data_IF_424888689418
#
_entry.id   IF_424888689418
#
_cell.length_a   1.000
_cell.length_b   1.000
_cell.length_c   1.000
_cell.angle_alpha   90.00
_cell.angle_beta   90.00
_cell.angle_gamma   90.00
#
_symmetry.space_group_name_H-M   'P 1'
#
loop_
_entity.id
_entity.type
_entity.pdbx_description
1 polymer ?
#
# COMPACT_ATOMS: atom_id res chain seq x y z
N UNK A 1 -5.54 -23.50 -4.51
CA UNK A 1 -5.24 -23.13 -3.25
C UNK A 1 -4.49 -22.07 -2.93
N UNK A 2 -5.73 -21.24 -2.28
CA UNK A 2 -5.64 -19.91 -2.26
C UNK A 2 -4.44 -19.42 -0.83
N UNK A 3 -2.97 -19.24 -1.05
CA UNK A 3 -2.65 -19.09 0.05
C UNK A 3 -2.46 -17.83 0.70
N UNK A 4 -2.41 -17.61 1.94
CA UNK A 4 -2.71 -16.48 2.76
C UNK A 4 -1.24 -15.55 3.25
N UNK A 5 -0.85 -14.83 2.15
CA UNK A 5 0.25 -14.16 2.26
C UNK A 5 0.03 -12.96 3.03
N UNK A 6 1.08 -12.61 3.84
CA UNK A 6 1.83 -11.88 5.05
C UNK A 6 2.97 -10.88 4.79
N UNK A 7 2.82 -9.77 4.11
CA UNK A 7 3.89 -9.22 3.46
C UNK A 7 4.29 -8.13 4.40
N UNK A 8 5.22 -8.06 4.54
CA UNK A 8 5.85 -6.64 5.82
C UNK A 8 6.70 -5.79 4.67
N UNK A 9 5.93 -4.63 5.02
CA UNK A 9 6.42 -3.38 4.07
C UNK A 9 7.20 -2.55 5.04
N UNK A 10 7.82 -1.61 4.47
CA UNK A 10 8.88 -0.58 5.17
C UNK A 10 7.61 0.69 5.26
N UNK A 11 6.49 0.94 4.96
CA UNK A 11 5.53 1.88 4.95
C UNK A 11 5.67 2.19 7.48
N UNK A 12 5.85 3.22 7.25
CA UNK A 12 5.53 3.73 8.84
C UNK A 12 4.48 4.56 8.84
N UNK A 13 3.94 5.47 8.02
CA UNK A 13 3.29 6.76 8.10
C UNK A 13 1.92 6.05 7.49
N UNK A 14 0.93 5.85 8.60
CA UNK A 14 -0.55 5.84 8.31
C UNK A 14 -0.87 7.01 7.47
N UNK A 15 -0.61 8.23 7.44
CA UNK A 15 -1.53 8.90 6.76
C UNK A 15 -1.45 9.05 5.02
N UNK A 16 -0.14 8.43 4.84
CA UNK A 16 0.35 8.59 3.32
C UNK A 16 0.21 7.26 2.85
N UNK A 17 -0.51 5.93 3.66
CA UNK A 17 -0.87 4.88 3.45
C UNK A 17 -2.30 5.23 3.48
N UNK A 18 -3.13 5.80 3.89
CA UNK A 18 -4.41 6.15 4.11
C UNK A 18 -4.61 7.27 2.45
N UNK A 19 -4.04 8.57 2.44
CA UNK A 19 -3.76 8.99 1.28
C UNK A 19 -3.70 7.99 -0.39
N UNK A 20 -2.88 6.88 -0.48
CA UNK A 20 -2.55 6.33 -1.42
C UNK A 20 -4.07 5.28 -1.18
N UNK A 21 -4.31 4.68 -0.53
CA UNK A 21 -5.45 4.09 -0.66
C UNK A 21 -7.07 5.03 -1.11
N UNK A 22 -6.69 6.18 -0.93
CA UNK A 22 -8.05 7.35 -1.20
C UNK A 22 -7.78 7.69 -2.82
N UNK A 23 -6.48 7.63 -3.22
CA UNK A 23 -5.88 7.50 -4.50
C UNK A 23 -6.19 6.38 -5.58
N UNK A 24 -6.14 5.46 -5.06
CA UNK A 24 -6.71 3.62 -5.65
C UNK A 24 -8.12 3.82 -5.88
N UNK A 25 -8.84 4.03 -4.50
CA UNK A 25 -10.39 4.42 -4.51
C UNK A 25 -10.98 5.12 -5.99
N UNK A 26 -10.43 6.60 -5.85
CA UNK A 26 -10.84 7.49 -6.63
C UNK A 26 -10.46 7.17 -7.96
N UNK A 27 -9.50 6.12 -8.06
CA UNK A 27 -9.22 5.52 -9.92
C UNK A 27 -9.87 4.48 -9.86
N UNK A 28 -10.97 3.50 -9.06
CA UNK A 28 -11.27 2.66 -9.08
C UNK A 28 -11.08 1.29 -9.14
N UNK A 29 -9.65 1.47 -8.55
CA UNK A 29 -8.71 0.35 -7.83
C UNK A 29 -9.13 -0.38 -7.01
N UNK A 30 -9.86 0.04 -6.25
CA UNK A 30 -10.45 -0.67 -4.64
C UNK A 30 -12.32 -0.54 -4.83
N UNK A 31 -12.83 -1.31 -4.61
CA UNK A 31 -14.10 -1.21 -4.50
C UNK A 31 -14.95 -0.63 -3.42
N UNK A 32 -14.23 -0.37 -1.70
CA UNK A 32 -14.31 -0.08 -0.77
C UNK A 32 -12.87 -0.48 0.29
N UNK A 33 -12.79 0.48 1.66
CA UNK A 33 -12.03 0.05 2.55
C UNK A 33 -12.66 0.72 3.69
N UNK A 34 -12.18 -0.11 4.69
CA UNK A 34 -12.85 0.62 6.39
C UNK A 34 -11.26 0.79 7.02
N UNK A 35 -11.44 1.80 7.72
CA UNK A 35 -10.58 1.83 8.77
C UNK A 35 -11.34 1.82 10.26
N UNK A 36 -10.36 1.08 10.98
CA UNK A 36 -10.03 0.97 12.73
C UNK A 36 -9.47 1.42 13.21
N UNK A 37 -9.55 2.62 13.30
CA UNK A 37 -8.40 3.06 14.11
C UNK A 37 -7.96 3.03 15.68
N UNK A 38 -8.92 2.33 16.64
CA UNK A 38 -8.84 1.60 17.80
C UNK A 38 -8.15 0.36 17.34
N UNK A 39 -8.17 -0.24 15.97
CA UNK A 39 -7.06 -1.53 15.98
C UNK A 39 -5.74 -1.37 14.97
N UNK A 40 -5.80 0.11 14.35
CA UNK A 40 -4.40 0.56 13.61
C UNK A 40 -4.62 -0.41 12.40
N UNK A 41 -5.81 -0.98 12.00
CA UNK A 41 -5.88 -2.21 10.83
C UNK A 41 -6.72 -1.43 9.87
N UNK A 42 -6.73 -1.58 8.68
CA UNK A 42 -7.23 -1.05 7.74
C UNK A 42 -7.65 -2.55 6.80
N UNK A 43 -9.13 -2.47 6.61
CA UNK A 43 -10.07 -3.55 6.05
C UNK A 43 -10.03 -3.04 4.44
N UNK A 44 -9.68 -4.18 2.92
CA UNK A 44 -10.25 -3.25 1.99
C UNK A 44 -10.73 -4.16 1.16
N UNK A 45 -11.51 -4.10 0.30
CA UNK A 45 -12.20 -4.86 -0.47
C UNK A 45 -11.81 -4.75 -2.26
N UNK A 46 -11.20 -4.93 -2.70
CA UNK A 46 -11.14 -4.77 -3.95
C UNK A 46 -11.95 -6.51 -4.92
N UNK A 47 -13.35 -5.85 -5.20
CA UNK A 47 -14.19 -6.70 -6.44
C UNK A 47 -14.26 -7.86 -5.84
N UNK A 48 -14.23 -8.36 -4.32
CA UNK A 48 -14.27 -9.61 -3.29
C UNK A 48 -12.69 -10.00 -2.77
N UNK A 49 -11.64 -9.58 -3.47
CA UNK A 49 -10.68 -10.08 -2.92
C UNK A 49 -10.23 -9.39 -1.45
N UNK A 50 -10.38 -9.84 -0.36
CA UNK A 50 -10.23 -9.58 1.18
C UNK A 50 -8.59 -8.96 1.40
N UNK A 51 -8.59 -8.06 1.45
CA UNK A 51 -6.93 -7.40 2.33
C UNK A 51 -7.17 -6.74 3.62
N UNK A 52 -6.00 -6.93 4.01
CA UNK A 52 -5.62 -6.36 5.63
C UNK A 52 -4.51 -5.24 5.69
N UNK A 53 -4.11 -4.44 5.56
CA UNK A 53 -3.23 -3.45 6.26
C UNK A 53 -3.16 -3.53 7.73
N UNK A 54 -2.17 -4.00 8.54
CA UNK A 54 -2.07 -3.84 10.03
C UNK A 54 -0.99 -3.27 10.43
N UNK A 55 -0.60 -2.64 11.53
CA UNK A 55 0.74 -2.86 11.74
C UNK A 55 1.15 -3.77 12.58
N UNK A 56 2.32 -3.68 12.67
CA UNK A 56 3.58 -4.56 12.74
C UNK A 56 3.44 -4.65 14.44
N UNK A 57 3.62 -5.94 15.25
CA UNK A 57 3.56 -5.44 16.48
C UNK A 57 4.92 -5.08 17.85
N UNK A 58 5.58 -5.54 16.32
CA UNK A 58 7.33 -5.45 16.84
C UNK A 58 8.04 -4.14 15.82
N UNK A 59 7.16 -3.67 15.56
CA UNK A 59 8.08 -2.77 14.11
C UNK A 59 6.77 -1.39 14.02
N UNK A 60 7.57 -0.32 14.09
CA UNK A 60 6.71 0.92 13.50
C UNK A 60 5.95 0.38 11.81
N UNK A 61 6.13 -0.38 11.33
CA UNK A 61 5.58 -0.71 10.14
C UNK A 61 4.34 -1.05 9.65
N UNK A 62 3.77 -1.29 8.50
CA UNK A 62 3.02 -1.90 8.11
C UNK A 62 2.98 -3.06 7.81
N UNK A 63 2.15 -3.95 7.61
CA UNK A 63 1.99 -5.41 6.93
C UNK A 63 1.08 -5.93 6.06
N UNK A 64 0.96 -5.85 4.80
CA UNK A 64 -0.41 -6.29 4.24
C UNK A 64 -0.92 -7.92 3.95
N UNK A 65 -2.07 -8.04 4.70
CA UNK A 65 -2.59 -9.88 4.69
C UNK A 65 -3.49 -9.92 3.45
N UNK A 66 -3.06 -11.12 3.09
CA UNK A 66 -4.59 -11.25 2.18
C UNK A 66 -4.18 -12.90 1.38
N UNK A 67 -5.02 -12.82 -0.03
CA UNK A 67 -4.43 -13.72 -0.98
C UNK A 67 -3.36 -13.62 -1.32
N UNK A 68 -2.34 -14.12 -1.70
CA UNK A 68 -0.90 -14.27 -2.08
C UNK A 68 -0.83 -13.48 -3.29
N UNK A 69 -1.86 -13.56 -4.53
CA UNK A 69 -1.52 -13.18 -5.78
C UNK A 69 -1.89 -11.72 -5.56
N UNK A 70 -3.10 -11.53 -5.23
CA UNK A 70 -3.82 -10.01 -5.07
C UNK A 70 -3.10 -9.47 -4.03
N UNK A 71 -2.58 -10.02 -3.03
CA UNK A 71 -1.67 -9.28 -1.70
C UNK A 71 -0.30 -8.40 -2.07
N UNK A 72 0.43 -9.41 -2.79
CA UNK A 72 1.53 -8.94 -3.96
C UNK A 72 1.46 -7.86 -4.87
N UNK A 73 0.54 -7.93 -5.65
CA UNK A 73 -0.39 -7.03 -6.44
C UNK A 73 -0.17 -5.35 -6.13
N UNK A 74 -1.25 -5.85 -5.04
CA UNK A 74 -2.20 -4.63 -4.38
C UNK A 74 -0.36 -3.76 -3.46
N UNK A 75 0.53 -4.83 -2.62
CA UNK A 75 1.50 -4.57 -1.92
C UNK A 75 2.47 -3.73 -3.02
N UNK A 76 2.57 -3.54 -4.10
CA UNK A 76 3.58 -3.02 -4.97
C UNK A 76 3.00 -1.96 -5.46
N UNK A 77 1.70 -1.88 -5.78
CA UNK A 77 0.79 -0.30 -6.02
C UNK A 77 0.41 0.78 -5.39
N UNK A 78 0.42 -0.38 -3.96
CA UNK A 78 0.21 0.98 -2.80
C UNK A 78 1.37 1.57 -2.84
N UNK A 79 2.71 0.91 -2.92
CA UNK A 79 3.97 1.43 -2.39
C UNK A 79 3.96 2.65 -3.45
N UNK A 80 3.61 2.24 -4.79
CA UNK A 80 3.75 3.23 -5.63
C UNK A 80 3.14 4.24 -5.47
N UNK A 81 1.83 4.62 -5.20
CA UNK A 81 1.12 6.00 -4.25
C UNK A 81 1.55 6.55 -3.33
N UNK A 82 2.03 5.55 -2.11
CA UNK A 82 2.24 6.14 -1.20
C UNK A 82 3.50 6.58 -1.48
N UNK A 83 4.58 6.32 -2.31
CA UNK A 83 5.80 7.31 -2.82
C UNK A 83 5.03 8.52 -3.45
N UNK A 84 4.00 8.61 -4.48
CA UNK A 84 4.12 9.61 -4.89
C UNK A 84 3.14 10.92 -4.23
N UNK A 85 2.25 9.99 -2.92
CA UNK A 85 1.80 11.06 -1.85
C UNK A 85 3.13 11.99 -0.93
N UNK A 86 3.73 10.83 -0.93
CA UNK A 86 5.14 10.88 0.04
C UNK A 86 5.87 12.37 -0.76
N UNK A 87 6.23 12.14 -2.08
CA UNK A 87 6.70 13.12 -3.03
C UNK A 87 6.19 14.42 -2.86
N UNK A 88 4.96 14.51 -2.83
CA UNK A 88 4.30 15.48 -3.21
C UNK A 88 4.25 16.41 -1.96
N UNK A 89 4.29 15.93 -0.69
CA UNK A 89 4.43 16.76 0.47
C UNK A 89 5.98 16.74 0.86
N UNK A 90 6.78 16.65 -0.50
CA UNK A 90 8.43 16.85 0.37
C UNK A 90 8.71 16.09 1.29
N UNK A 91 8.56 14.63 1.87
CA UNK A 91 8.86 14.12 3.20
C UNK A 91 10.21 12.81 2.63
N UNK A 92 11.06 12.69 3.29
CA UNK A 92 11.81 11.61 2.96
C UNK A 92 11.44 10.46 3.26
N UNK A 93 11.46 9.43 1.80
CA UNK A 93 10.89 8.40 1.68
C UNK A 93 10.97 7.07 2.74
N UNK A 94 10.54 6.48 3.47
CA UNK A 94 10.50 5.75 3.93
C UNK A 94 11.67 3.91 3.33
N UNK A 95 11.80 4.25 2.46
CA UNK A 95 12.51 3.17 1.47
C UNK A 95 13.66 3.99 0.30
N UNK A 96 13.96 3.31 -0.47
CA UNK A 96 15.12 3.84 -1.58
C UNK A 96 14.46 3.31 -2.91
N UNK A 97 14.29 4.46 -3.42
CA UNK A 97 13.65 4.69 -4.98
C UNK A 97 15.42 4.03 -5.52
N UNK A 98 14.57 2.86 -6.60
CA UNK A 98 15.88 2.02 -7.74
C UNK A 98 15.99 3.53 -8.67
N UNK A 99 14.30 3.42 -9.70
CA UNK A 99 14.11 4.23 -10.75
C UNK A 99 13.24 5.10 -10.53
N UNK A 100 13.08 5.80 -11.19
CA UNK A 100 11.99 6.64 -12.17
C UNK A 100 11.44 6.72 -13.46
N UNK A 101 10.29 5.64 -13.49
CA UNK A 101 10.41 5.61 -15.39
C UNK A 101 9.07 6.18 -15.50
N UNK A 102 8.45 7.23 -16.47
CA UNK A 102 7.18 7.21 -16.67
C UNK A 102 6.91 6.19 -18.00
N UNK A 103 5.65 5.40 -17.90
CA UNK A 103 5.23 4.74 -18.75
C UNK A 103 3.17 5.38 -18.96
N UNK A 104 3.15 5.39 -19.99
CA UNK A 104 2.07 5.89 -20.63
C UNK A 104 1.12 7.29 -19.31
N UNK A 105 1.93 7.98 -19.37
CA UNK A 105 1.36 9.13 -18.29
C UNK A 105 1.36 9.09 -16.92
N UNK A 106 1.65 7.48 -16.58
CA UNK A 106 1.94 7.60 -14.60
C UNK A 106 3.16 7.02 -14.78
N UNK A 107 3.59 8.05 -13.38
CA UNK A 107 5.46 7.85 -12.60
C UNK A 107 5.18 6.22 -11.93
N UNK A 108 6.19 5.59 -12.83
CA UNK A 108 6.31 4.40 -12.11
C UNK A 108 7.60 4.27 -11.36
N UNK A 109 7.23 4.35 -10.31
CA UNK A 109 8.46 4.18 -9.40
C UNK A 109 8.81 2.53 -8.62
N UNK A 110 10.10 2.60 -9.07
CA UNK A 110 11.03 1.65 -9.12
C UNK A 110 11.44 1.21 -7.73
N UNK A 111 11.66 0.33 -6.83
CA UNK A 111 11.63 0.28 -5.50
C UNK A 111 12.92 -0.79 -5.53
N UNK A 112 14.12 -0.10 -5.00
CA UNK A 112 14.77 -1.02 -4.69
C UNK A 112 14.81 -2.05 -3.29
N UNK A 113 14.56 -3.41 -3.92
CA UNK A 113 14.68 -4.54 -3.06
C UNK A 113 15.32 -4.46 -1.69
#
# INVERSE_FOLDING_TARGET
MSFYAKIKTELANKKYIIAAIEEMKRRGELTNYQINEKKEKIEIDREGDLLAITKEKAGNNFEVSGDSRVANAFTNRLKQFYAYESIKDNLPLDFEIAKESEEAGEIIIHLKG
#
